data_IF_927255474489
#
_entry.id   IF_927255474489
#
_cell.length_a   1.000
_cell.length_b   1.000
_cell.length_c   1.000
_cell.angle_alpha   90.00
_cell.angle_beta   90.00
_cell.angle_gamma   90.00
#
_symmetry.space_group_name_H-M   'P 1'
#
loop_
_entity.id
_entity.type
_entity.pdbx_description
1 polymer ?
#
# COMPACT_ATOMS: atom_id res chain seq x y z
N UNK A 1 0.99 -6.53 42.59
CA UNK A 1 -0.90 -7.26 42.40
C UNK A 1 -0.69 -8.35 41.91
N UNK A 2 -0.42 -9.47 42.77
CA UNK A 2 -0.87 -10.62 42.43
C UNK A 2 -2.04 -10.96 41.10
N UNK A 3 -2.27 -11.32 40.24
CA UNK A 3 -3.17 -11.59 39.46
C UNK A 3 -4.04 -13.21 40.28
N UNK A 4 -4.94 -13.45 40.81
CA UNK A 4 -5.28 -14.19 41.47
C UNK A 4 -5.84 -15.66 40.05
N UNK A 5 -5.79 -15.66 39.34
CA UNK A 5 -5.92 -16.52 38.44
C UNK A 5 -4.34 -17.50 38.30
N UNK A 6 -3.30 -16.93 38.13
CA UNK A 6 -1.48 -16.73 37.76
C UNK A 6 -1.26 -17.27 38.92
N UNK A 7 -1.87 -18.17 39.87
CA UNK A 7 -1.29 -18.73 41.19
C UNK A 7 -0.69 -20.19 40.72
N UNK A 8 -1.58 -20.69 40.52
CA UNK A 8 -0.97 -22.44 39.89
C UNK A 8 0.31 -22.38 39.04
N UNK A 9 0.62 -21.18 37.85
CA UNK A 9 1.84 -20.84 37.45
C UNK A 9 2.98 -20.26 38.32
N UNK A 10 2.57 -19.64 39.01
CA UNK A 10 3.41 -18.66 39.74
C UNK A 10 3.73 -20.48 41.29
N UNK A 11 3.17 -20.76 41.37
CA UNK A 11 3.34 -22.30 42.48
C UNK A 11 4.72 -23.29 41.60
N UNK A 12 4.22 -23.26 40.40
CA UNK A 12 4.92 -24.56 39.52
C UNK A 12 6.29 -23.64 39.38
N UNK A 13 6.60 -22.28 39.15
CA UNK A 13 7.62 -21.57 39.27
C UNK A 13 8.79 -21.96 40.26
N UNK A 14 8.49 -22.30 41.79
CA UNK A 14 9.01 -22.84 42.87
C UNK A 14 10.15 -24.26 42.28
N UNK A 15 9.34 -25.10 41.46
CA UNK A 15 10.23 -26.17 41.48
C UNK A 15 11.41 -26.19 40.70
N UNK A 16 12.21 -26.70 40.80
CA UNK A 16 13.35 -26.69 40.40
C UNK A 16 13.82 -27.11 38.65
N UNK A 17 14.22 -26.59 37.89
CA UNK A 17 13.92 -26.78 36.90
C UNK A 17 13.02 -25.97 35.96
N UNK A 18 11.59 -25.67 36.36
CA UNK A 18 10.21 -25.35 36.07
C UNK A 18 10.68 -23.97 35.39
N UNK A 19 11.80 -23.01 35.77
CA UNK A 19 11.47 -21.67 35.45
C UNK A 19 12.48 -21.88 33.98
N UNK A 20 13.30 -22.77 33.73
CA UNK A 20 13.96 -23.36 32.36
C UNK A 20 12.65 -23.40 31.61
N UNK A 21 12.03 -24.42 32.08
CA UNK A 21 11.05 -25.03 30.84
C UNK A 21 10.04 -24.14 30.89
N UNK A 22 9.28 -22.96 31.13
CA UNK A 22 8.62 -21.93 31.34
C UNK A 22 8.86 -21.12 30.59
N UNK A 23 10.63 -20.81 30.34
CA UNK A 23 11.55 -19.22 29.74
C UNK A 23 11.39 -20.77 28.60
N UNK A 24 11.57 -21.55 28.21
CA UNK A 24 11.44 -22.35 27.04
C UNK A 24 10.25 -22.50 26.16
N UNK A 25 9.36 -22.34 26.76
CA UNK A 25 7.97 -22.84 26.48
C UNK A 25 7.20 -21.24 25.99
N UNK A 26 7.51 -20.30 26.70
CA UNK A 26 7.35 -18.86 26.47
C UNK A 26 7.70 -18.15 25.42
N UNK A 27 9.53 -18.53 25.35
CA UNK A 27 9.87 -18.26 23.83
C UNK A 27 9.51 -19.07 22.89
N UNK A 28 9.30 -20.40 22.62
CA UNK A 28 8.78 -20.96 21.58
C UNK A 28 7.02 -20.17 21.57
N UNK A 29 6.25 -20.16 22.11
CA UNK A 29 5.32 -19.23 21.70
C UNK A 29 5.25 -18.22 21.20
N UNK A 30 6.05 -17.25 22.11
CA UNK A 30 6.48 -16.22 21.62
C UNK A 30 6.95 -16.00 20.08
N UNK A 31 7.68 -16.78 20.00
CA UNK A 31 8.45 -16.43 18.39
C UNK A 31 7.08 -17.60 17.45
N UNK A 32 6.54 -18.01 17.62
CA UNK A 32 5.54 -19.22 17.56
C UNK A 32 4.26 -17.93 17.01
N UNK A 33 3.69 -17.22 17.81
CA UNK A 33 2.32 -16.45 18.33
C UNK A 33 1.93 -14.87 17.01
N UNK A 34 3.07 -15.21 16.10
CA UNK A 34 2.52 -14.34 14.91
C UNK A 34 2.74 -15.17 13.70
N UNK A 35 3.43 -16.64 13.73
CA UNK A 35 2.92 -17.41 12.45
C UNK A 35 1.10 -17.13 11.85
N UNK A 36 0.71 -16.40 11.26
CA UNK A 36 -0.50 -16.97 10.42
C UNK A 36 0.24 -17.14 8.64
N UNK A 37 -0.67 -18.46 8.79
CA UNK A 37 -0.34 -18.96 7.01
C UNK A 37 0.78 -19.45 6.54
N UNK A 38 1.96 -20.14 7.54
CA UNK A 38 3.54 -20.40 6.76
C UNK A 38 3.79 -19.76 6.44
N UNK A 39 4.00 -18.39 6.49
CA UNK A 39 4.99 -17.35 6.31
C UNK A 39 5.67 -17.47 7.97
N UNK A 40 6.62 -18.22 8.40
CA UNK A 40 7.76 -18.28 9.72
C UNK A 40 8.78 -17.95 9.51
N UNK A 41 9.17 -16.75 8.46
CA UNK A 41 10.41 -15.80 8.45
C UNK A 41 10.25 -14.37 8.68
N UNK A 42 9.75 -14.26 9.95
CA UNK A 42 10.71 -12.93 10.76
C UNK A 42 12.09 -13.03 10.67
N UNK A 43 13.05 -13.34 9.67
CA UNK A 43 14.55 -13.37 9.87
C UNK A 43 14.79 -12.41 10.67
N UNK A 44 15.44 -12.45 11.97
CA UNK A 44 15.76 -11.91 13.05
C UNK A 44 16.62 -10.20 12.75
N UNK A 45 14.93 -9.71 12.48
CA UNK A 45 15.51 -7.80 11.95
C UNK A 45 16.25 -7.69 12.97
N UNK A 46 17.41 -7.41 12.71
CA UNK A 46 18.08 -6.51 13.07
C UNK A 46 18.16 -5.39 13.38
N UNK A 47 17.93 -4.68 14.99
CA UNK A 47 17.43 -3.68 15.53
C UNK A 47 17.78 -2.24 14.43
N UNK A 48 17.07 -2.00 13.80
CA UNK A 48 17.14 -0.95 12.64
C UNK A 48 17.57 0.37 13.86
N UNK A 49 18.61 0.74 14.14
CA UNK A 49 18.74 1.89 15.05
C UNK A 49 17.65 2.76 15.11
N UNK A 50 17.46 3.64 16.22
CA UNK A 50 16.35 4.33 16.16
C UNK A 50 16.55 5.90 15.07
N UNK A 51 16.39 5.29 13.60
CA UNK A 51 16.48 5.79 12.59
C UNK A 51 15.27 7.29 12.90
N UNK A 52 15.97 8.42 12.87
CA UNK A 52 14.99 9.59 12.52
C UNK A 52 13.88 9.66 11.35
N UNK A 53 12.66 9.73 11.77
CA UNK A 53 12.02 10.35 10.50
C UNK A 53 12.06 11.57 10.21
N UNK A 54 11.84 12.66 10.78
CA UNK A 54 11.67 13.96 10.51
C UNK A 54 12.18 13.97 8.67
N UNK A 55 13.68 13.70 8.53
CA UNK A 55 13.98 13.69 6.79
C UNK A 55 13.19 13.08 5.86
N UNK A 56 12.65 11.83 6.32
CA UNK A 56 11.46 11.68 5.53
C UNK A 56 10.51 11.93 5.58
N UNK A 57 10.39 12.55 6.24
CA UNK A 57 8.41 13.19 6.07
C UNK A 57 8.63 14.81 5.50
N UNK A 58 10.10 15.49 6.02
CA UNK A 58 10.39 16.56 4.52
C UNK A 58 10.28 16.15 2.91
N UNK A 59 11.33 14.94 3.05
CA UNK A 59 11.58 14.79 1.65
C UNK A 59 10.05 14.11 0.48
N UNK A 60 8.86 13.67 1.42
CA UNK A 60 7.59 13.56 1.02
C UNK A 60 6.89 14.87 1.56
N UNK A 61 7.02 15.69 2.25
CA UNK A 61 5.61 16.81 2.68
C UNK A 61 6.15 17.95 1.78
N UNK A 62 7.10 18.19 1.53
CA UNK A 62 7.87 19.00 1.30
C UNK A 62 8.02 19.45 -0.39
N UNK A 63 8.10 18.55 -1.16
CA UNK A 63 7.64 18.86 -3.07
C UNK A 63 6.23 18.98 -2.97
N UNK A 64 5.41 18.08 -2.28
CA UNK A 64 3.56 18.04 -2.38
C UNK A 64 3.00 19.61 -1.77
N UNK A 65 3.99 20.36 -0.65
CA UNK A 65 3.34 21.64 -0.58
C UNK A 65 3.40 22.25 -1.45
N UNK A 66 4.80 22.48 -2.32
CA UNK A 66 5.24 23.25 -2.70
C UNK A 66 4.39 23.16 -4.01
N UNK A 67 3.99 21.73 -4.33
CA UNK A 67 3.39 21.58 -5.72
C UNK A 67 1.79 22.04 -5.83
N UNK A 68 1.37 21.83 -4.02
CA UNK A 68 -0.35 22.10 -3.64
C UNK A 68 -0.39 23.54 -4.16
N UNK A 69 0.69 24.10 -3.45
CA UNK A 69 0.58 25.55 -3.91
C UNK A 69 0.75 26.74 -5.38
N UNK A 70 1.34 25.82 -5.99
CA UNK A 70 1.54 26.44 -7.20
C UNK A 70 0.87 25.86 -8.13
N UNK A 71 0.42 24.59 -7.87
CA UNK A 71 -0.70 23.71 -9.00
C UNK A 71 -1.97 24.31 -9.66
N UNK A 72 -2.48 25.29 -8.27
CA UNK A 72 -3.72 25.54 -8.19
C UNK A 72 -3.80 27.08 -9.86
N UNK A 73 -2.64 26.89 -10.56
CA UNK A 73 -2.81 27.80 -12.18
C UNK A 73 -2.91 26.37 -13.36
N UNK A 74 -2.79 24.97 -12.73
CA UNK A 74 -2.73 24.02 -13.86
C UNK A 74 -4.55 23.57 -13.84
N UNK A 75 -4.60 23.02 -14.86
CA UNK A 75 -6.02 22.20 -14.70
C UNK A 75 -6.18 21.17 -13.81
N UNK A 76 -7.44 20.58 -13.17
CA UNK A 76 -7.41 19.76 -11.95
C UNK A 76 -6.94 18.27 -12.48
N UNK A 77 -6.81 17.94 -13.91
CA UNK A 77 -6.04 17.01 -13.82
C UNK A 77 -4.66 16.88 -13.42
N UNK A 78 -3.84 17.76 -14.67
CA UNK A 78 -2.47 18.00 -14.86
C UNK A 78 -2.07 18.33 -13.26
N UNK A 79 -2.87 19.40 -11.94
CA UNK A 79 -2.53 19.08 -10.66
C UNK A 79 -2.18 17.66 -10.12
N UNK A 80 -3.66 17.08 -10.13
CA UNK A 80 -3.32 15.62 -9.74
C UNK A 80 -2.44 15.15 -10.23
N UNK A 81 -2.17 14.56 -11.05
CA UNK A 81 -0.95 13.97 -11.90
C UNK A 81 0.57 14.52 -10.78
N UNK A 82 0.82 16.21 -11.14
CA UNK A 82 1.90 16.85 -10.42
C UNK A 82 1.92 16.34 -9.24
N UNK A 83 0.80 16.28 -8.10
CA UNK A 83 1.06 15.77 -6.74
C UNK A 83 1.48 14.05 -6.76
N UNK A 84 0.67 13.33 -7.81
CA UNK A 84 0.74 12.29 -7.24
C UNK A 84 2.58 12.01 -7.42
N UNK A 85 2.93 12.42 -8.67
CA UNK A 85 4.57 12.54 -9.23
C UNK A 85 5.08 13.20 -7.93
N UNK A 86 4.64 14.22 -7.81
CA UNK A 86 5.08 14.72 -5.93
C UNK A 86 5.73 13.81 -5.04
N UNK A 87 4.42 13.22 -4.74
CA UNK A 87 4.52 12.50 -3.33
C UNK A 87 5.44 11.05 -3.71
N UNK A 88 5.22 10.56 -5.09
CA UNK A 88 6.05 9.57 -5.55
C UNK A 88 7.50 9.54 -5.94
N UNK A 89 7.77 10.73 -6.08
CA UNK A 89 9.04 11.02 -5.52
C UNK A 89 9.56 11.38 -4.15
N UNK A 90 8.84 11.76 -3.20
CA UNK A 90 9.37 11.50 -1.88
C UNK A 90 9.43 10.91 -1.71
N UNK A 91 8.45 9.72 -1.77
CA UNK A 91 8.44 8.47 -1.14
C UNK A 91 9.73 7.55 -1.96
N UNK A 92 10.20 7.52 -2.99
CA UNK A 92 11.35 7.17 -4.01
C UNK A 92 12.29 7.79 -3.17
N UNK A 93 12.73 9.19 -2.84
CA UNK A 93 14.08 9.40 -2.15
C UNK A 93 14.13 8.86 -0.85
N UNK A 94 12.86 9.38 -0.08
CA UNK A 94 12.97 8.28 1.14
C UNK A 94 13.47 7.06 1.19
N UNK A 95 13.16 6.35 0.32
CA UNK A 95 13.29 4.67 0.10
C UNK A 95 14.84 4.74 0.54
N UNK A 96 15.23 5.11 -0.68
CA UNK A 96 16.74 5.53 -1.39
C UNK A 96 18.03 5.42 -0.33
N UNK A 97 17.03 6.73 0.70
CA UNK A 97 18.10 7.41 2.04
C UNK A 97 18.39 6.00 2.88
N UNK A 98 17.46 5.26 2.97
CA UNK A 98 17.36 4.07 3.84
C UNK A 98 18.32 3.14 3.19
N UNK A 99 18.90 2.69 1.83
CA UNK A 99 19.89 2.02 1.46
C UNK A 99 21.33 2.57 0.62
N UNK A 100 21.79 3.09 1.89
CA UNK A 100 23.24 3.48 1.54
C UNK A 100 23.86 2.98 -0.08
N UNK A 101 23.55 1.27 -0.04
CA UNK A 101 23.96 0.63 -1.35
C UNK A 101 23.52 1.14 -2.65
N UNK A 102 22.64 1.68 -2.74
CA UNK A 102 21.72 2.29 -3.42
C UNK A 102 22.79 3.35 -4.72
N UNK A 103 23.53 4.18 -3.79
CA UNK A 103 24.10 5.75 -4.49
C UNK A 103 25.54 4.85 -5.18
N UNK A 104 26.08 3.58 -4.59
CA UNK A 104 27.62 2.56 -5.28
C UNK A 104 26.93 2.26 -6.95
N UNK A 105 25.54 1.91 -7.13
CA UNK A 105 25.17 1.32 -8.06
C UNK A 105 24.17 2.31 -9.31
N UNK A 106 24.74 3.42 -9.92
CA UNK A 106 23.46 4.26 -10.57
C UNK A 106 22.76 3.88 -11.62
N UNK A 107 23.22 2.88 -12.45
CA UNK A 107 21.72 2.01 -13.22
C UNK A 107 20.88 1.26 -12.81
N UNK A 108 21.29 0.63 -11.06
CA UNK A 108 20.22 0.19 -10.34
C UNK A 108 19.87 1.25 -9.97
N UNK A 109 19.53 2.19 -9.76
CA UNK A 109 19.06 3.58 -8.98
C UNK A 109 18.18 3.86 -10.31
N UNK A 110 18.59 4.15 -11.30
CA UNK A 110 17.70 4.45 -12.22
C UNK A 110 17.23 3.72 -12.57
N UNK A 111 17.14 2.52 -12.56
CA UNK A 111 16.07 1.27 -12.90
C UNK A 111 15.04 1.24 -11.65
N UNK A 112 15.43 1.36 -10.28
CA UNK A 112 14.62 1.53 -9.62
C UNK A 112 13.83 3.15 -9.30
N UNK A 113 14.13 3.59 -10.27
CA UNK A 113 13.07 5.07 -10.31
C UNK A 113 12.24 5.10 -11.84
N UNK A 114 12.50 3.79 -12.56
CA UNK A 114 11.57 3.58 -13.76
C UNK A 114 11.11 2.31 -12.94
N UNK A 115 10.98 1.46 -12.09
CA UNK A 115 10.16 1.03 -11.34
C UNK A 115 8.92 1.40 -10.59
N UNK A 116 7.64 1.17 -10.85
CA UNK A 116 6.55 1.79 -9.65
C UNK A 116 6.60 1.88 -8.02
N UNK A 117 6.77 0.46 -8.15
CA UNK A 117 7.23 0.27 -6.30
C UNK A 117 8.60 0.29 -5.38
N UNK A 118 8.50 0.74 -4.10
CA UNK A 118 8.79 1.55 -2.65
C UNK A 118 9.64 0.59 -2.41
N UNK A 119 9.61 -0.92 -2.20
CA UNK A 119 11.01 -1.41 -1.37
C UNK A 119 12.25 -0.70 -1.94
N UNK A 120 12.67 -0.29 -1.56
CA UNK A 120 14.37 -0.38 -2.03
C UNK A 120 15.03 -1.38 -1.29
N UNK A 121 14.70 -1.58 -0.20
CA UNK A 121 15.70 -3.13 0.42
C UNK A 121 15.52 -3.79 -0.02
N UNK A 122 14.52 -4.31 -0.16
CA UNK A 122 14.28 -5.87 -1.85
C UNK A 122 14.76 -5.34 -2.71
N UNK A 123 14.57 -4.47 -3.55
CA UNK A 123 15.04 -3.76 -4.94
C UNK A 123 17.08 -3.93 -4.93
N UNK A 124 17.90 -3.83 -3.77
CA UNK A 124 18.75 -3.67 -3.74
C UNK A 124 19.92 -5.00 -3.04
N UNK A 125 19.00 -5.31 -2.06
CA UNK A 125 19.66 -6.74 -1.10
C UNK A 125 18.62 -8.35 -1.61
N UNK A 126 17.76 -7.98 -2.39
CA UNK A 126 17.09 -9.11 -2.18
C UNK A 126 17.06 -9.81 -3.13
N UNK A 127 16.64 -11.22 -3.31
CA UNK A 127 16.97 -12.37 -4.60
C UNK A 127 15.43 -12.10 -5.26
N UNK A 128 15.42 -12.60 -6.52
CA UNK A 128 14.63 -12.41 -7.99
C UNK A 128 13.86 -13.53 -6.97
N UNK A 129 12.19 -13.33 -7.33
CA UNK A 129 11.05 -14.23 -6.48
C UNK A 129 11.22 -15.08 -8.03
N UNK A 130 11.20 -16.59 -7.76
CA UNK A 130 10.88 -17.60 -8.65
C UNK A 130 9.68 -17.63 -8.97
N UNK A 131 8.94 -16.98 -8.29
CA UNK A 131 6.92 -16.86 -8.90
C UNK A 131 6.96 -16.35 -10.63
N UNK A 132 6.55 -16.75 -11.55
CA UNK A 132 5.83 -16.24 -12.46
C UNK A 132 5.47 -14.82 -12.58
N UNK A 133 5.18 -13.93 -13.40
CA UNK A 133 4.49 -12.65 -13.34
C UNK A 133 3.67 -13.54 -14.33
N UNK A 134 2.41 -12.98 -14.47
CA UNK A 134 1.21 -13.63 -15.27
C UNK A 134 1.10 -12.54 -16.61
N UNK A 135 2.29 -13.11 -17.50
CA UNK A 135 2.59 -11.81 -18.72
C UNK A 135 0.98 -11.94 -19.67
N UNK A 136 0.75 -12.96 -19.77
CA UNK A 136 -0.56 -13.22 -20.70
C UNK A 136 -1.48 -12.32 -19.53
N UNK A 137 -2.52 -12.22 -18.67
CA UNK A 137 -2.65 -11.82 -18.00
C UNK A 137 -3.25 -10.13 -17.63
N UNK A 138 -1.31 -9.63 -18.19
CA UNK A 138 -0.99 -8.47 -18.35
C UNK A 138 -1.24 -8.07 -19.00
N UNK A 139 -0.95 -8.58 -20.29
CA UNK A 139 -1.82 -8.37 -22.07
C UNK A 139 -3.06 -7.90 -21.84
N UNK A 140 -3.42 -8.90 -21.31
CA UNK A 140 -5.11 -8.90 -21.87
C UNK A 140 -5.76 -7.74 -20.78
N UNK A 141 -5.26 -7.30 -19.53
CA UNK A 141 -5.73 -6.15 -18.96
C UNK A 141 -4.82 -5.07 -19.72
N UNK A 142 -4.18 -5.11 -20.64
CA UNK A 142 -4.00 -3.99 -21.35
C UNK A 142 -4.28 -3.35 -22.59
N UNK A 143 -4.81 -4.84 -23.13
CA UNK A 143 -6.11 -4.76 -24.24
C UNK A 143 -7.65 -3.82 -23.80
N UNK A 144 -8.14 -4.56 -22.37
CA UNK A 144 -8.79 -4.51 -21.85
C UNK A 144 -9.03 -2.79 -21.35
N UNK A 145 -7.93 -2.64 -21.10
CA UNK A 145 -7.50 -1.16 -20.29
C UNK A 145 -7.82 -0.56 -21.81
N UNK A 146 -7.15 -0.20 -23.03
CA UNK A 146 -7.15 0.16 -23.91
C UNK A 146 -8.20 0.59 -24.53
N UNK A 147 -9.34 -0.47 -24.57
CA UNK A 147 -10.63 -1.05 -25.46
C UNK A 147 -11.76 -0.13 -24.55
N UNK A 148 -11.38 -0.25 -23.52
CA UNK A 148 -12.30 0.46 -22.26
C UNK A 148 -12.30 1.89 -22.20
N UNK A 149 -11.22 2.36 -22.39
CA UNK A 149 -10.25 4.02 -22.86
C UNK A 149 -10.96 4.73 -23.53
N UNK A 150 -10.70 4.06 -24.71
CA UNK A 150 -10.71 4.49 -26.42
C UNK A 150 -11.92 4.02 -26.80
N UNK A 151 -12.00 2.84 -26.47
CA UNK A 151 -13.29 1.85 -27.29
C UNK A 151 -14.54 2.50 -26.69
N UNK A 152 -15.13 2.34 -25.59
CA UNK A 152 -16.15 2.46 -24.74
C UNK A 152 -16.63 3.82 -24.14
N UNK A 153 -15.38 4.36 -23.42
CA UNK A 153 -15.88 6.03 -22.53
C UNK A 153 -16.33 7.34 -23.64
N UNK A 154 -15.63 6.88 -24.75
CA UNK A 154 -16.35 7.91 -25.95
C UNK A 154 -17.89 7.96 -26.22
N UNK A 155 -18.68 6.75 -25.83
CA UNK A 155 -19.80 6.85 -25.91
C UNK A 155 -20.75 7.18 -25.26
N UNK A 156 -20.12 7.22 -24.03
CA UNK A 156 -20.86 7.40 -22.56
C UNK A 156 -20.92 8.79 -22.54
N UNK A 157 -22.40 9.49 -22.20
CA UNK A 157 -22.72 10.66 -22.36
C UNK A 157 -22.56 11.08 -20.91
N UNK A 158 -22.63 10.45 -19.84
CA UNK A 158 -23.26 10.65 -18.44
C UNK A 158 -21.78 11.19 -17.69
N UNK A 159 -21.69 11.13 -16.92
CA UNK A 159 -19.87 12.07 -16.77
C UNK A 159 -19.38 11.06 -15.65
N UNK A 160 -20.43 10.72 -14.76
CA UNK A 160 -19.99 9.81 -13.77
C UNK A 160 -19.56 8.56 -13.65
N UNK A 161 -20.70 7.84 -14.81
CA UNK A 161 -20.52 6.23 -15.41
C UNK A 161 -19.13 6.26 -16.30
N UNK A 162 -18.76 7.26 -16.94
CA UNK A 162 -17.70 7.53 -17.85
C UNK A 162 -16.37 8.00 -16.98
N UNK A 163 -16.01 8.59 -15.99
CA UNK A 163 -15.05 8.62 -15.34
C UNK A 163 -15.03 7.69 -14.45
N UNK A 164 -15.98 6.67 -13.93
CA UNK A 164 -16.04 5.65 -13.69
C UNK A 164 -15.52 4.68 -14.08
N UNK A 165 -15.77 4.25 -16.08
CA UNK A 165 -15.44 3.73 -16.86
C UNK A 165 -14.07 3.62 -17.01
N UNK A 166 -13.60 4.87 -17.35
CA UNK A 166 -12.33 5.62 -17.51
C UNK A 166 -11.29 4.95 -16.31
N UNK A 167 -11.81 5.48 -15.33
CA UNK A 167 -11.07 4.97 -14.13
C UNK A 167 -10.49 3.27 -13.98
N UNK A 168 -11.37 2.63 -14.59
CA UNK A 168 -10.86 1.14 -14.64
C UNK A 168 -10.57 0.61 -15.16
N UNK A 169 -10.48 1.54 -16.64
CA UNK A 169 -9.72 0.99 -17.91
C UNK A 169 -8.13 1.22 -17.62
N UNK A 170 -7.89 2.65 -16.72
CA UNK A 170 -6.64 3.61 -16.05
C UNK A 170 -5.88 1.95 -15.70
N UNK A 171 -6.63 1.35 -14.61
CA UNK A 171 -6.40 0.61 -13.30
C UNK A 171 -5.90 -0.34 -14.08
N UNK A 172 -7.09 -1.13 -15.02
CA UNK A 172 -6.55 -2.07 -15.66
C UNK A 172 -5.21 -1.87 -16.89
N UNK A 173 -5.03 -1.06 -17.04
CA UNK A 173 -4.04 -0.68 -18.33
C UNK A 173 -2.79 -0.17 -17.34
N UNK A 174 -2.70 0.48 -16.23
CA UNK A 174 -1.52 0.92 -15.74
C UNK A 174 -1.64 -0.54 -14.69
N UNK A 175 -1.95 -1.00 -13.55
CA UNK A 175 -1.42 -1.46 -12.76
C UNK A 175 -1.92 -2.96 -12.74
N UNK A 176 -2.85 -3.53 -13.54
CA UNK A 176 -2.72 -4.73 -13.82
C UNK A 176 -2.08 -5.16 -15.06
N UNK A 177 -1.90 -3.98 -16.09
CA UNK A 177 -1.14 -4.07 -17.27
C UNK A 177 0.53 -3.69 -17.13
N UNK A 178 0.39 -2.72 -17.63
CA UNK A 178 1.69 -2.21 -17.84
C UNK A 178 3.03 -2.48 -16.74
N UNK A 179 2.46 -2.17 -15.39
CA UNK A 179 3.22 -2.45 -14.43
C UNK A 179 3.63 -3.92 -14.26
N UNK A 180 2.58 -4.73 -14.38
CA UNK A 180 2.87 -6.09 -14.41
C UNK A 180 3.95 -6.76 -15.58
N UNK A 181 3.86 -5.86 -16.63
CA UNK A 181 4.95 -6.74 -17.94
C UNK A 181 6.33 -5.82 -17.10
N UNK A 182 6.33 -4.85 -16.76
CA UNK A 182 7.67 -3.87 -15.94
C UNK A 182 8.32 -4.65 -15.15
N UNK A 183 7.35 -5.48 -14.28
CA UNK A 183 7.87 -6.09 -13.06
C UNK A 183 8.12 -7.75 -14.00
N UNK A 184 7.49 -8.05 -14.86
CA UNK A 184 8.25 -9.10 -15.17
C UNK A 184 9.62 -8.90 -16.28
N UNK A 185 9.48 -7.51 -17.06
CA UNK A 185 10.95 -7.80 -17.83
C UNK A 185 11.87 -7.05 -16.91
N UNK A 186 11.62 -6.51 -15.62
CA UNK A 186 13.04 -6.17 -14.58
C UNK A 186 13.12 -7.33 -13.96
N UNK A 187 12.26 -8.26 -13.52
CA UNK A 187 12.87 -9.96 -13.30
C UNK A 187 13.77 -10.86 -14.21
N UNK A 188 13.34 -10.33 -15.50
CA UNK A 188 14.41 -11.27 -16.36
C UNK A 188 15.25 -10.62 -16.71
N UNK A 189 15.68 -9.15 -16.30
CA UNK A 189 16.94 -8.74 -16.24
C UNK A 189 17.65 -8.90 -14.94
N UNK A 190 16.99 -10.00 -14.13
CA UNK A 190 17.67 -9.99 -12.52
C UNK A 190 17.83 -8.94 -11.44
N UNK A 191 16.44 -8.06 -12.10
CA UNK A 191 16.09 -7.06 -10.84
C UNK A 191 14.99 -8.13 -10.05
N UNK A 192 15.09 -7.75 -8.33
CA UNK A 192 14.17 -8.33 -7.57
C UNK A 192 12.95 -7.59 -7.15
N UNK A 193 12.38 -7.31 -8.34
CA UNK A 193 11.22 -6.47 -8.34
C UNK A 193 9.96 -7.38 -7.77
N UNK A 194 9.00 -6.52 -6.91
CA UNK A 194 7.40 -7.60 -6.93
C UNK A 194 6.57 -6.82 -7.20
N UNK A 195 5.60 -7.39 -8.53
CA UNK A 195 4.40 -6.59 -8.94
C UNK A 195 3.69 -5.72 -8.27
N UNK A 196 3.83 -4.42 -8.40
CA UNK A 196 2.35 -3.99 -7.03
C UNK A 196 1.31 -4.09 -6.90
N UNK A 197 0.62 -5.20 -7.83
CA UNK A 197 -0.91 -5.79 -7.43
C UNK A 197 -0.76 -7.22 -7.67
N UNK A 198 -0.67 -8.10 -6.54
CA UNK A 198 -0.69 -9.65 -6.29
C UNK A 198 -1.71 -10.17 -6.62
N UNK A 199 -2.52 -10.55 -7.61
CA UNK A 199 -3.71 -10.87 -7.33
C UNK A 199 -5.03 -10.71 -6.31
N UNK A 200 -5.50 -9.12 -6.36
CA UNK A 200 -5.98 -8.85 -4.93
C UNK A 200 -7.51 -9.26 -5.05
N UNK A 201 -7.77 -10.44 -6.26
CA UNK A 201 -9.20 -10.86 -6.25
C UNK A 201 -9.02 -12.41 -5.06
N UNK A 202 -8.37 -12.67 -4.99
CA UNK A 202 -7.69 -14.04 -4.21
C UNK A 202 -7.99 -13.52 -2.54
N UNK A 203 -7.29 -12.56 -2.20
CA UNK A 203 -7.82 -12.42 -1.12
C UNK A 203 -8.64 -12.53 0.34
N UNK A 204 -8.60 -12.92 0.80
CA UNK A 204 -9.70 -14.15 1.97
C UNK A 204 -9.79 -13.40 3.41
N UNK A 205 -8.89 -11.71 2.99
CA UNK A 205 -9.27 -11.04 4.24
C UNK A 205 -8.59 -9.32 4.22
N UNK A 206 -9.25 -8.36 5.06
CA UNK A 206 -9.01 -7.47 4.11
C UNK A 206 -7.36 -6.83 4.62
N UNK A 207 -6.48 -7.13 5.75
CA UNK A 207 -5.33 -7.02 5.97
C UNK A 207 -4.19 -7.42 4.71
N UNK A 208 -4.37 -8.82 4.28
CA UNK A 208 -3.87 -9.34 2.76
C UNK A 208 -4.62 -8.25 1.56
N UNK A 209 -5.81 -8.26 1.56
CA UNK A 209 -6.19 -7.30 0.39
C UNK A 209 -5.15 -6.12 0.28
N UNK A 210 -5.33 -5.23 1.50
CA UNK A 210 -4.63 -3.85 1.59
C UNK A 210 -3.23 -4.13 1.97
N UNK A 211 -2.44 -5.00 2.44
CA UNK A 211 -1.16 -5.05 3.03
C UNK A 211 -0.32 -5.83 1.75
N UNK A 212 -0.78 -6.82 1.46
CA UNK A 212 0.42 -7.77 0.57
C UNK A 212 -0.18 -7.76 -0.95
N UNK A 213 -1.25 -7.34 -1.35
CA UNK A 213 -1.94 -7.66 -2.88
C UNK A 213 -2.97 -6.45 -3.53
N UNK A 214 -2.76 -5.57 -2.55
CA UNK A 214 -2.91 -4.11 -2.89
C UNK A 214 -2.40 -3.23 -3.12
N UNK A 215 -2.16 -1.95 -4.25
CA UNK A 215 -1.17 -1.30 -4.12
C UNK A 215 0.09 -1.19 -3.42
N UNK A 216 0.95 -2.46 -3.24
CA UNK A 216 2.55 -2.63 -2.54
C UNK A 216 3.50 -1.42 -2.63
N UNK A 217 3.26 -0.45 -3.38
CA UNK A 217 4.17 1.00 -3.33
C UNK A 217 3.73 1.50 -2.41
N UNK A 218 2.56 1.84 -1.74
CA UNK A 218 2.27 2.49 -0.92
C UNK A 218 2.39 1.57 0.45
N UNK A 219 1.49 0.61 0.54
CA UNK A 219 1.82 -0.18 1.57
C UNK A 219 3.19 -0.40 2.39
N UNK A 220 4.13 -0.60 1.64
CA UNK A 220 5.44 -0.79 1.95
C UNK A 220 5.94 0.45 2.76
N UNK A 221 5.54 1.65 1.90
CA UNK A 221 6.25 3.17 2.70
C UNK A 221 5.46 2.89 4.00
N UNK A 222 3.62 3.02 4.01
CA UNK A 222 3.18 3.04 5.27
C UNK A 222 3.76 2.25 6.17
N UNK A 223 3.64 0.75 5.84
CA UNK A 223 4.41 -0.36 6.74
C UNK A 223 5.38 0.20 7.63
N UNK A 224 6.52 1.05 6.45
CA UNK A 224 7.91 1.80 7.72
C UNK A 224 7.74 2.60 8.23
N UNK A 225 7.07 4.07 7.64
CA UNK A 225 6.99 5.52 8.13
C UNK A 225 6.04 5.34 8.98
N UNK A 226 4.77 4.82 9.74
CA UNK A 226 3.86 4.81 10.17
C UNK A 226 3.18 3.59 10.99
N UNK A 227 2.83 2.44 10.29
CA UNK A 227 2.44 1.66 11.34
C UNK A 227 3.81 1.14 12.32
N UNK A 228 4.94 0.70 11.84
CA UNK A 228 5.66 0.30 13.03
C UNK A 228 6.02 1.10 13.44
N UNK A 229 6.27 2.30 13.56
CA UNK A 229 6.47 3.51 14.42
C UNK A 229 5.19 3.66 15.40
N UNK A 230 3.92 3.52 14.88
CA UNK A 230 2.87 3.62 15.75
C UNK A 230 2.92 2.44 16.35
N UNK A 231 2.60 1.16 15.74
CA UNK A 231 2.70 -0.14 16.55
C UNK A 231 3.35 -0.35 17.41
N UNK A 232 4.64 0.22 17.48
CA UNK A 232 5.67 -0.14 18.62
C UNK A 232 4.92 1.13 20.01
N UNK A 233 4.53 1.84 19.78
CA UNK A 233 4.59 3.00 20.62
C UNK A 233 2.89 2.76 21.63
N UNK A 234 1.95 2.61 20.61
CA UNK A 234 0.83 2.94 20.94
C UNK A 234 -0.14 1.16 20.89
N UNK A 235 0.53 0.61 20.23
CA UNK A 235 -0.06 -0.97 19.85
C UNK A 235 -0.93 -1.12 18.28
N UNK A 236 -1.00 -2.23 18.02
CA UNK A 236 -1.51 -2.81 16.50
C UNK A 236 -2.39 -2.03 16.07
N UNK A 237 -3.90 -1.48 17.01
CA UNK A 237 -4.89 -1.05 16.24
C UNK A 237 -4.50 0.51 15.74
N UNK A 238 -4.11 1.04 16.92
CA UNK A 238 -2.91 2.57 16.78
C UNK A 238 -2.34 2.58 15.44
N UNK A 239 -1.63 1.20 15.00
CA UNK A 239 -0.89 1.06 13.86
C UNK A 239 -1.22 0.97 12.83
N UNK A 240 -2.15 0.37 12.69
CA UNK A 240 -3.33 -0.01 11.49
C UNK A 240 -4.23 1.19 11.50
N UNK A 241 -4.67 1.61 12.48
CA UNK A 241 -5.57 2.82 11.77
C UNK A 241 -5.00 4.15 11.59
N UNK A 242 -3.62 4.42 11.80
CA UNK A 242 -2.72 4.93 11.53
C UNK A 242 -1.94 4.82 10.12
N UNK A 243 -2.05 3.55 10.03
CA UNK A 243 -1.86 3.04 7.96
C UNK A 243 -2.64 3.91 7.36
N UNK A 244 -4.02 3.25 7.43
CA UNK A 244 -5.43 3.96 6.99
C UNK A 244 -5.57 5.58 6.74
N UNK A 245 -5.18 6.11 7.81
CA UNK A 245 -5.51 7.45 7.80
C UNK A 245 -4.44 8.18 7.04
N UNK A 246 -2.81 8.17 7.32
CA UNK A 246 -2.35 8.05 6.28
C UNK A 246 -2.81 7.80 4.45
N UNK A 247 -3.14 6.33 4.47
CA UNK A 247 -3.54 6.77 3.30
C UNK A 247 -4.65 7.33 2.49
N UNK A 248 -5.49 7.56 3.74
CA UNK A 248 -7.05 8.57 3.44
C UNK A 248 -6.27 9.97 3.20
N UNK A 249 -5.37 10.40 4.01
CA UNK A 249 -4.56 11.73 3.45
C UNK A 249 -4.54 11.97 2.29
N UNK A 250 -3.48 11.02 1.86
CA UNK A 250 -3.07 10.83 0.34
C UNK A 250 -4.10 10.91 -0.01
N UNK A 251 -4.65 10.19 -0.16
CA UNK A 251 -5.67 10.23 -1.37
C UNK A 251 -6.60 11.51 -1.17
N UNK A 252 -6.98 11.82 0.09
CA UNK A 252 -7.21 13.35 0.38
C UNK A 252 -6.45 14.91 -0.97
N UNK A 253 -4.84 14.44 -0.51
CA UNK A 253 -4.14 16.00 -1.22
C UNK A 253 -4.46 15.56 -2.84
N UNK A 254 -4.14 13.99 -3.12
CA UNK A 254 -3.84 13.79 -4.74
C UNK A 254 -5.77 14.12 -5.72
N UNK A 255 -6.97 13.34 -4.49
CA UNK A 255 -8.39 13.42 -5.24
C UNK A 255 -8.86 14.82 -5.00
N UNK A 256 -9.36 14.90 -3.33
CA UNK A 256 -10.66 16.14 -3.05
C UNK A 256 -9.61 17.63 -3.64
N UNK A 257 -8.39 17.53 -3.68
CA UNK A 257 -7.58 19.21 -3.51
C UNK A 257 -7.71 19.50 -4.86
N UNK A 258 -7.50 18.41 -5.77
CA UNK A 258 -7.75 19.13 -7.15
C UNK A 258 -8.69 19.07 -7.65
N UNK A 259 -9.69 18.57 -6.97
CA UNK A 259 -11.11 18.15 -7.41
C UNK A 259 -11.72 19.24 -6.94
N UNK A 260 -11.21 20.35 -5.84
CA UNK A 260 -11.99 21.37 -4.97
C UNK A 260 -13.63 20.64 -4.48
N UNK A 261 -13.17 19.75 -3.91
CA UNK A 261 -14.48 19.05 -3.14
C UNK A 261 -14.54 17.33 -2.86
N UNK A 262 -15.66 17.09 -2.17
CA UNK A 262 -15.35 15.74 -1.79
C UNK A 262 -14.40 15.44 -0.61
N UNK A 263 -13.86 16.58 0.51
CA UNK A 263 -13.19 16.30 1.53
C UNK A 263 -13.53 15.53 2.22
N UNK A 264 -12.70 14.69 3.38
CA UNK A 264 -13.17 13.87 3.89
C UNK A 264 -13.49 12.34 3.72
N UNK A 265 -14.09 11.89 2.21
CA UNK A 265 -14.26 11.11 1.89
C UNK A 265 -13.36 9.98 1.58
N UNK A 266 -12.40 10.09 1.00
CA UNK A 266 -10.97 9.36 0.70
C UNK A 266 -10.46 9.17 2.47
N UNK A 267 -10.31 9.58 3.12
CA UNK A 267 -10.16 9.50 4.64
C UNK A 267 -11.43 8.56 5.61
N UNK A 268 -12.22 8.90 5.24
CA UNK A 268 -13.29 7.99 5.77
C UNK A 268 -13.30 6.85 5.14
N UNK A 269 -13.23 6.30 4.01
CA UNK A 269 -13.05 5.26 3.41
C UNK A 269 -12.03 4.09 3.77
N UNK A 270 -10.95 4.86 3.86
CA UNK A 270 -9.47 4.24 3.98
C UNK A 270 -9.66 4.14 5.73
N UNK A 271 -10.22 4.88 6.67
CA UNK A 271 -10.55 4.54 7.78
C UNK A 271 -11.64 3.08 8.21
N UNK A 272 -12.55 3.53 7.32
CA UNK A 272 -13.57 2.07 7.23
C UNK A 272 -12.92 0.76 7.10
N UNK A 273 -11.86 1.04 6.39
CA UNK A 273 -10.92 -0.26 5.57
C UNK A 273 -10.19 -0.79 6.78
N UNK A 274 -9.44 0.07 7.53
CA UNK A 274 -8.62 -0.41 8.93
C UNK A 274 -9.32 -0.44 10.09
N UNK A 275 -10.92 -0.09 10.37
CA UNK A 275 -11.68 -0.43 11.05
C UNK A 275 -12.35 -2.16 10.60
N UNK A 276 -12.51 -2.15 9.80
CA UNK A 276 -12.36 -3.67 8.89
C UNK A 276 -11.53 -4.26 9.18
N UNK A 277 -10.16 -4.43 9.07
CA UNK A 277 -9.50 -5.06 9.56
C UNK A 277 -9.06 -5.63 10.88
N UNK A 278 -9.59 -4.19 11.65
CA UNK A 278 -9.57 -4.80 13.27
C UNK A 278 -10.56 -5.48 13.54
N UNK A 279 -11.79 -5.39 13.24
CA UNK A 279 -13.20 -6.34 13.44
C UNK A 279 -12.62 -7.93 12.82
N UNK A 280 -12.02 -7.65 11.63
CA UNK A 280 -11.76 -9.26 11.09
C UNK A 280 -10.70 -9.95 12.29
N UNK A 281 -9.60 -9.23 12.48
CA UNK A 281 -8.48 -10.00 13.41
C UNK A 281 -9.78 -9.97 14.80
N UNK A 282 -10.46 -9.42 15.12
CA UNK A 282 -10.92 -9.65 16.84
C UNK A 282 -11.76 -10.93 16.59
N UNK A 283 -12.61 -10.92 15.26
CA UNK A 283 -13.25 -12.05 14.63
C UNK A 283 -12.84 -13.20 14.48
N UNK A 284 -11.96 -13.29 13.65
CA UNK A 284 -11.05 -14.07 12.81
C UNK A 284 -11.54 -14.29 11.63
N UNK A 285 -12.36 -13.56 11.02
CA UNK A 285 -12.96 -13.87 9.87
C UNK A 285 -12.13 -13.84 8.40
N UNK A 286 -12.81 -14.92 7.91
CA UNK A 286 -11.42 -15.00 6.40
C UNK A 286 -12.27 -15.28 4.81
N UNK A 287 -13.04 -14.25 4.63
CA UNK A 287 -14.24 -14.25 3.88
C UNK A 287 -13.79 -13.24 2.57
N UNK A 288 -14.30 -14.07 1.62
CA UNK A 288 -13.62 -12.98 0.41
C UNK A 288 -15.32 -12.57 -0.17
N UNK A 289 -16.39 -12.56 0.43
CA UNK A 289 -17.42 -12.04 0.39
C UNK A 289 -17.27 -11.02 1.46
N UNK A 290 -16.84 -10.68 2.12
CA UNK A 290 -16.87 -9.90 3.44
C UNK A 290 -15.76 -8.74 3.02
N UNK A 291 -14.22 -9.24 2.62
CA UNK A 291 -13.28 -8.14 1.91
C UNK A 291 -14.45 -7.60 0.70
N UNK A 292 -14.81 -8.00 -0.52
CA UNK A 292 -15.17 -7.19 -1.44
C UNK A 292 -16.84 -6.86 -0.92
N UNK A 293 -17.39 -6.83 0.08
CA UNK A 293 -18.77 -6.10 0.42
C UNK A 293 -18.22 -5.09 1.73
N UNK A 294 -16.95 -4.48 2.31
CA UNK A 294 -16.47 -3.66 2.77
C UNK A 294 -15.50 -2.79 1.63
N UNK A 295 -14.61 -3.79 0.62
CA UNK A 295 -14.24 -2.33 -0.36
C UNK A 295 -14.64 -2.26 -1.81
N UNK A 296 -15.82 -2.72 -2.01
CA UNK A 296 -16.07 -2.37 -3.09
C UNK A 296 -17.07 -1.14 -3.39
N UNK A 297 -18.23 -1.52 -2.28
CA UNK A 297 -19.50 -0.55 -2.46
C UNK A 297 -18.83 0.57 -1.86
N UNK A 298 -18.15 0.52 -0.80
CA UNK A 298 -17.08 1.99 -0.40
C UNK A 298 -16.31 2.81 -1.11
N UNK A 299 -16.49 2.47 -2.77
CA UNK A 299 -15.12 2.96 -3.58
C UNK A 299 -15.76 4.43 -3.76
N UNK A 300 -17.23 4.09 -3.67
CA UNK A 300 -18.32 5.39 -4.50
C UNK A 300 -17.65 6.79 -3.60
N UNK A 301 -17.06 6.40 -2.11
CA UNK A 301 -16.71 7.32 -1.27
C UNK A 301 -15.38 7.86 -1.38
N UNK A 302 -14.66 7.11 -1.88
CA UNK A 302 -13.06 7.21 -2.04
C UNK A 302 -13.26 8.13 -3.59
N UNK A 303 -13.78 7.91 -4.36
CA UNK A 303 -13.61 8.34 -6.02
C UNK A 303 -15.63 9.31 -6.17
N UNK A 304 -15.51 9.89 -5.44
CA UNK A 304 -16.69 11.07 -5.38
C UNK A 304 -17.10 11.93 -7.04
N UNK A 305 -18.14 12.01 -7.07
CA UNK A 305 -18.58 12.44 -8.51
C UNK A 305 -18.28 13.49 -8.88
N UNK A 306 -17.94 14.75 -7.76
CA UNK A 306 -16.72 16.27 -7.95
C UNK A 306 -15.80 15.94 -9.12
N UNK A 307 -14.74 14.66 -8.24
CA UNK A 307 -13.54 13.84 -8.85
C UNK A 307 -13.93 13.80 -10.32
N UNK A 308 -14.62 12.87 -10.65
CA UNK A 308 -14.78 11.95 -11.66
C UNK A 308 -15.26 13.40 -12.67
N UNK A 309 -15.79 14.17 -12.52
CA UNK A 309 -16.45 15.07 -13.15
C UNK A 309 -15.38 16.27 -13.83
N UNK A 310 -14.78 16.71 -12.61
CA UNK A 310 -13.64 18.15 -12.58
C UNK A 310 -12.50 17.45 -13.33
N UNK A 311 -11.90 16.36 -12.56
CA UNK A 311 -10.18 15.72 -13.03
C UNK A 311 -10.77 14.50 -13.83
N UNK A 312 -11.37 13.41 -13.67
CA UNK A 312 -10.73 12.43 -14.41
C UNK A 312 -11.02 12.27 -16.04
N UNK A 313 -12.79 13.04 -16.24
CA UNK A 313 -13.60 13.23 -17.50
C UNK A 313 -12.87 14.13 -18.35
N UNK A 314 -12.37 15.67 -17.45
CA UNK A 314 -11.27 16.02 -18.74
C UNK A 314 -10.14 15.57 -19.14
N UNK A 315 -9.37 14.63 -18.10
CA UNK A 315 -8.14 13.91 -18.27
C UNK A 315 -8.78 13.05 -19.48
N UNK A 316 -9.82 12.09 -19.89
CA UNK A 316 -10.09 11.28 -21.19
C UNK A 316 -10.25 12.31 -21.56
N UNK A 317 -10.85 13.14 -21.82
CA UNK A 317 -11.31 14.28 -23.00
C UNK A 317 -9.83 14.66 -23.86
N UNK A 318 -8.53 14.86 -22.82
CA UNK A 318 -7.85 15.07 -23.36
C UNK A 318 -6.50 13.82 -24.40
N UNK A 319 -7.10 12.69 -23.25
CA UNK A 319 -6.44 12.09 -23.97
C UNK A 319 -6.90 10.98 -24.72
N UNK A 320 -8.43 11.07 -24.93
CA UNK A 320 -9.37 10.33 -26.24
C UNK A 320 -8.36 10.84 -27.77
#
# INVERSE_FOLDING_TARGET
GRVWWATPVWLLAWVPGARGLMRAVYRMIAENRHCRAGACSLGAARPVGRRRLWPDFLLIAGPVVVVGMVGRFLPPWAWMWSLAAAMWLGFKLSALRRVPAAFRHPGRAMAFFAWPGMDASAFFGGAVSENPVPVEGALYAIILGVMTIWGLTPHLAEPVARGWLGMLGMILLLHFGTFALLAAGLRRAGLPVRPIMDAPWRARTLAEFWGARWNRAFSDMARVLVFRPLTRRLGIAAGTLGGFAASGLAHEIVISLPAGAGFGGPTAYFLLQGFGVLAERRFGWKSRAFVRAVTLPAAAILFHPPFLRRVIVPFLDLIA
#
